data_IF_277469326893
#
_entry.id   IF_277469326893
#
_cell.length_a   1.000
_cell.length_b   1.000
_cell.length_c   1.000
_cell.angle_alpha   90.00
_cell.angle_beta   90.00
_cell.angle_gamma   90.00
#
_symmetry.space_group_name_H-M   'P 1'
#
loop_
_entity.id
_entity.type
_entity.pdbx_description
1 polymer ?
#
# COMPACT_ATOMS: atom_id res chain seq x y z
N UNK A 1 -6.42 14.51 -0.44
CA UNK A 1 -5.40 15.01 0.68
C UNK A 1 -6.21 16.61 0.77
N UNK A 2 -5.71 16.70 1.95
CA UNK A 2 -5.47 18.39 2.90
C UNK A 2 -4.99 19.29 2.21
N UNK A 3 -4.81 20.95 2.17
CA UNK A 3 -3.64 21.45 1.87
C UNK A 3 -3.01 21.78 2.70
N UNK A 4 -1.90 22.43 2.71
CA UNK A 4 -1.04 22.69 4.14
C UNK A 4 -1.34 23.92 4.89
N UNK A 5 -1.44 23.14 6.41
CA UNK A 5 -2.13 23.20 7.68
C UNK A 5 -3.32 22.54 7.97
N UNK A 6 -3.88 21.79 7.09
CA UNK A 6 -5.34 21.15 6.92
C UNK A 6 -5.02 19.74 7.83
N UNK A 7 -3.32 18.88 7.75
CA UNK A 7 -3.70 17.62 8.34
C UNK A 7 -2.79 18.40 9.75
N UNK A 8 -2.90 17.08 10.66
CA UNK A 8 -1.97 16.64 11.84
C UNK A 8 -0.28 16.07 11.80
N UNK A 9 0.39 16.37 12.47
CA UNK A 9 1.88 15.71 12.41
C UNK A 9 2.03 14.28 12.03
N UNK A 10 0.79 13.63 12.42
CA UNK A 10 -0.02 11.74 11.64
C UNK A 10 0.07 12.26 10.19
N UNK A 11 -0.28 12.98 9.49
CA UNK A 11 -1.39 13.31 8.29
C UNK A 11 -2.93 12.76 8.45
N UNK A 12 -3.44 13.06 9.55
CA UNK A 12 -4.73 12.97 9.59
C UNK A 12 -5.54 14.23 9.42
N UNK A 13 -6.69 13.79 8.60
CA UNK A 13 -7.30 14.92 7.97
C UNK A 13 -8.24 15.38 9.00
N UNK A 14 -8.42 16.06 10.16
CA UNK A 14 -9.36 16.39 11.01
C UNK A 14 -9.95 17.77 10.77
N UNK A 15 -10.44 18.10 9.48
CA UNK A 15 -10.97 19.36 8.84
C UNK A 15 -12.69 19.75 8.94
N UNK A 16 -12.70 21.01 9.32
CA UNK A 16 -14.36 21.42 8.91
C UNK A 16 -14.80 20.54 8.32
N UNK A 17 -14.34 20.89 6.64
CA UNK A 17 -15.11 19.80 5.55
C UNK A 17 -15.16 18.58 5.71
N UNK A 18 -14.29 17.70 6.85
CA UNK A 18 -14.30 16.08 7.12
C UNK A 18 -15.24 15.92 8.26
N UNK A 19 -15.72 16.63 8.94
CA UNK A 19 -16.74 16.53 10.29
C UNK A 19 -17.81 15.93 9.96
N UNK A 20 -18.34 14.91 10.47
CA UNK A 20 -19.53 13.91 10.39
C UNK A 20 -20.73 14.92 10.38
N UNK A 21 -21.85 14.99 9.60
CA UNK A 21 -22.64 15.64 9.27
C UNK A 21 -23.70 14.56 8.77
N UNK A 22 -25.28 14.94 8.69
CA UNK A 22 -26.35 13.69 8.22
C UNK A 22 -26.14 13.76 6.40
N UNK A 23 -26.30 12.63 5.89
CA UNK A 23 -25.93 12.62 4.76
C UNK A 23 -24.85 13.15 3.88
N UNK A 24 -23.85 13.21 4.54
CA UNK A 24 -22.48 13.39 4.18
C UNK A 24 -21.51 12.23 4.24
N UNK A 25 -20.98 12.26 2.77
CA UNK A 25 -20.01 11.07 2.88
C UNK A 25 -18.72 11.30 3.65
N UNK A 26 -18.49 10.24 3.97
CA UNK A 26 -17.39 10.17 4.82
C UNK A 26 -15.59 10.22 4.02
N UNK A 27 -14.52 10.41 4.31
CA UNK A 27 -13.34 10.49 3.92
C UNK A 27 -13.37 9.30 3.54
N UNK A 28 -12.70 8.17 2.57
CA UNK A 28 -12.02 7.00 2.35
C UNK A 28 -11.11 6.59 1.63
N UNK A 29 -9.60 6.16 2.29
CA UNK A 29 -9.12 5.57 1.18
C UNK A 29 -8.60 4.33 1.24
N UNK A 30 -9.74 3.52 0.85
CA UNK A 30 -10.22 2.38 0.37
C UNK A 30 -9.66 2.03 -0.90
N UNK A 31 -9.03 1.44 -1.52
CA UNK A 31 -8.23 1.48 -2.74
C UNK A 31 -9.03 -0.50 -3.02
N UNK A 32 -10.08 -1.12 -3.24
CA UNK A 32 -10.34 -2.37 -4.18
C UNK A 32 -9.62 -1.87 -5.09
N UNK A 33 -8.75 -3.10 -5.85
CA UNK A 33 -8.19 -2.95 -7.54
C UNK A 33 -8.29 -4.16 -7.85
N UNK A 34 -8.98 -3.93 -9.50
CA UNK A 34 -8.94 -5.24 -10.30
C UNK A 34 -8.05 -4.72 -11.69
N UNK A 35 -7.34 -5.24 -11.11
CA UNK A 35 -6.27 -5.26 -12.97
C UNK A 35 -6.31 -6.05 -13.94
N UNK A 36 -6.76 -5.71 -14.99
CA UNK A 36 -6.93 -6.44 -16.39
C UNK A 36 -5.53 -6.75 -17.75
N UNK A 37 -5.40 -7.67 -18.24
CA UNK A 37 -4.23 -7.49 -18.97
C UNK A 37 -4.53 -8.30 -20.47
N UNK A 38 -4.73 -7.86 -21.61
CA UNK A 38 -5.12 -8.53 -22.66
C UNK A 38 -6.67 -9.07 -22.39
N UNK A 39 -7.81 -8.13 -22.11
CA UNK A 39 -9.06 -8.56 -21.62
C UNK A 39 -9.51 -9.01 -20.58
N UNK A 40 -8.50 -9.85 -20.29
CA UNK A 40 -8.68 -10.95 -19.20
C UNK A 40 -8.29 -10.05 -17.31
N UNK A 41 -8.85 -10.53 -16.80
CA UNK A 41 -8.58 -10.42 -15.28
C UNK A 41 -7.01 -10.95 -15.18
N UNK A 42 -6.46 -10.26 -14.53
CA UNK A 42 -5.11 -10.98 -14.46
C UNK A 42 -4.23 -10.37 -12.53
N UNK A 43 -5.09 -9.63 -12.28
CA UNK A 43 -5.06 -9.36 -10.90
C UNK A 43 -6.26 -8.81 -9.84
N UNK A 44 -6.45 -9.42 -8.77
CA UNK A 44 -7.18 -8.52 -7.72
C UNK A 44 -6.64 -8.13 -6.13
N UNK A 45 -6.69 -7.06 -5.92
CA UNK A 45 -5.70 -6.33 -4.80
C UNK A 45 -6.75 -5.26 -3.62
N UNK A 46 -6.19 -5.64 -2.44
CA UNK A 46 -7.15 -4.57 -1.61
C UNK A 46 -6.13 -4.67 -0.04
N UNK A 47 -6.25 -3.72 0.84
CA UNK A 47 -5.92 -3.40 1.99
C UNK A 47 -6.11 -3.22 2.74
N UNK A 48 -6.09 -2.79 3.97
CA UNK A 48 -6.57 -2.53 5.22
C UNK A 48 -5.19 -1.34 5.87
N UNK A 49 -5.35 -0.41 6.57
CA UNK A 49 -4.34 0.38 6.85
C UNK A 49 -4.25 1.94 6.97
N UNK A 50 -5.81 2.01 7.12
CA UNK A 50 -6.48 3.55 6.88
C UNK A 50 -5.35 4.49 5.93
N UNK A 51 -5.11 5.18 6.05
CA UNK A 51 -4.05 6.26 5.18
C UNK A 51 -2.80 5.65 4.39
N UNK A 52 -2.36 4.56 4.85
CA UNK A 52 -1.76 4.10 4.13
C UNK A 52 -2.32 2.94 2.51
N UNK A 53 -3.84 2.74 2.79
CA UNK A 53 -3.78 1.64 2.17
C UNK A 53 -3.54 2.19 0.69
N UNK A 54 -3.68 2.98 -0.06
CA UNK A 54 -3.29 3.99 -1.35
C UNK A 54 -1.70 3.45 -1.59
N UNK A 55 -0.98 3.72 -1.06
CA UNK A 55 0.22 3.03 -1.05
C UNK A 55 0.86 1.75 -1.00
N UNK A 56 0.18 1.20 -0.20
CA UNK A 56 0.15 -0.66 -0.18
C UNK A 56 -0.56 -1.24 -1.23
N UNK A 57 -1.85 -0.83 -2.07
CA UNK A 57 -2.13 -1.48 -2.97
C UNK A 57 -0.92 -1.19 -4.42
N UNK A 58 -0.74 0.24 -4.18
CA UNK A 58 0.35 0.66 -5.06
C UNK A 58 1.85 -0.13 -5.62
N UNK A 59 2.11 -0.13 -4.00
CA UNK A 59 3.66 -1.11 -4.08
C UNK A 59 3.58 -2.58 -4.47
N UNK A 60 1.96 -3.36 -3.96
CA UNK A 60 1.66 -4.54 -4.49
C UNK A 60 2.03 -5.03 -5.80
N UNK A 61 1.26 -3.89 -6.66
CA UNK A 61 1.24 -3.65 -8.01
C UNK A 61 2.38 -3.91 -8.49
N UNK A 62 2.90 -2.51 -8.02
CA UNK A 62 4.24 -2.57 -8.61
C UNK A 62 5.53 -3.96 -8.57
N UNK A 63 5.34 -4.29 -7.62
CA UNK A 63 5.98 -5.75 -7.03
C UNK A 63 6.22 -6.44 -8.14
N UNK A 64 4.42 -7.11 -8.59
CA UNK A 64 3.39 -7.87 -9.71
C UNK A 64 4.26 -7.66 -11.20
N UNK A 65 3.86 -5.89 -11.20
CA UNK A 65 3.99 -5.67 -12.91
C UNK A 65 5.46 -5.49 -13.15
N UNK A 66 6.26 -4.59 -12.16
CA UNK A 66 7.20 -4.19 -12.77
C UNK A 66 8.68 -4.80 -12.01
N UNK A 67 8.29 -6.01 -10.99
CA UNK A 67 9.29 -6.63 -10.64
C UNK A 67 9.11 -8.00 -10.41
N UNK A 68 7.74 -8.60 -11.17
CA UNK A 68 7.88 -9.41 -11.45
C UNK A 68 7.57 -10.48 -10.03
N UNK A 69 7.49 -10.27 -9.25
CA UNK A 69 7.10 -11.29 -7.62
C UNK A 69 6.03 -12.06 -8.04
N UNK A 70 5.82 -13.23 -7.42
CA UNK A 70 4.72 -13.89 -7.37
C UNK A 70 3.96 -13.39 -6.22
N UNK A 71 2.69 -13.76 -5.62
CA UNK A 71 1.73 -13.19 -5.11
C UNK A 71 2.17 -13.08 -3.70
N UNK A 72 2.42 -14.31 -3.21
CA UNK A 72 3.02 -14.06 -1.86
C UNK A 72 3.95 -12.56 -1.17
N UNK A 73 5.62 -12.84 -2.32
CA UNK A 73 6.32 -11.92 -2.65
C UNK A 73 6.13 -10.51 -2.50
N UNK A 74 5.17 -10.58 -3.62
CA UNK A 74 4.58 -8.75 -3.20
C UNK A 74 3.78 -8.88 -2.54
N UNK A 75 3.11 -9.38 -1.27
CA UNK A 75 2.43 -8.36 -0.38
C UNK A 75 3.13 -8.86 1.55
N UNK A 76 4.22 -9.92 0.88
CA UNK A 76 5.50 -9.85 1.85
C UNK A 76 6.24 -9.10 1.97
N UNK A 77 6.97 -7.92 0.89
CA UNK A 77 7.92 -7.22 0.37
C UNK A 77 7.69 -6.11 1.15
N UNK A 78 8.85 -5.31 1.74
CA UNK A 78 8.74 -4.30 2.26
C UNK A 78 8.22 -2.98 1.75
N UNK A 79 7.45 -2.16 2.53
CA UNK A 79 7.10 -1.08 2.26
C UNK A 79 7.35 0.45 2.31
N UNK A 80 7.09 1.19 1.70
CA UNK A 80 7.47 2.65 1.51
C UNK A 80 6.24 3.59 1.05
N UNK A 81 5.67 4.57 2.12
CA UNK A 81 4.96 5.53 2.01
C UNK A 81 4.95 6.96 1.68
N UNK A 82 4.45 7.94 0.99
CA UNK A 82 4.65 9.12 0.90
C UNK A 82 3.00 9.16 0.79
N UNK A 83 2.87 10.58 1.32
CA UNK A 83 1.37 11.10 1.11
C UNK A 83 1.52 12.53 0.71
N UNK A 84 2.41 13.25 0.75
CA UNK A 84 2.58 14.64 0.35
C UNK A 84 3.04 15.45 1.46
N UNK A 85 1.80 15.63 2.95
CA UNK A 85 2.06 15.96 3.94
C UNK A 85 1.65 14.75 4.87
N UNK A 86 2.52 14.70 5.83
CA UNK A 86 3.81 15.34 6.75
C UNK A 86 4.55 14.95 4.73
N UNK A 87 5.41 15.95 4.67
CA UNK A 87 6.64 15.66 3.34
C UNK A 87 8.01 15.04 3.92
N UNK A 88 7.39 13.77 3.83
CA UNK A 88 8.76 12.81 4.37
C UNK A 88 7.87 11.39 3.44
N UNK A 89 9.61 10.12 3.58
CA UNK A 89 9.21 9.00 3.07
C UNK A 89 9.34 7.94 4.09
N UNK A 90 8.41 7.38 4.18
CA UNK A 90 8.11 6.73 5.73
C UNK A 90 8.46 5.01 5.02
N UNK A 91 9.16 4.51 5.38
CA UNK A 91 9.75 2.78 5.29
C UNK A 91 9.19 1.75 6.43
N UNK A 92 8.92 0.81 6.17
CA UNK A 92 9.30 -0.23 6.77
C UNK A 92 10.67 -0.71 7.36
N UNK A 93 10.88 -1.58 8.70
CA UNK A 93 11.75 -1.89 8.44
C UNK A 93 12.19 -3.17 7.54
N UNK A 94 13.84 -2.67 7.03
CA UNK A 94 14.29 -3.56 5.88
C UNK A 94 13.53 -3.41 4.50
N UNK A 95 12.67 -2.48 4.51
CA UNK A 95 12.15 -2.39 3.44
C UNK A 95 13.37 -1.39 2.04
N UNK A 96 14.35 -0.64 2.49
CA UNK A 96 15.32 -0.33 1.90
C UNK A 96 16.45 -0.37 2.50
N UNK A 97 17.44 -0.53 1.54
CA UNK A 97 18.87 -0.87 1.64
C UNK A 97 19.80 0.28 1.62
N UNK A 98 20.56 -0.16 2.59
CA UNK A 98 21.60 1.12 3.46
C UNK A 98 21.96 2.58 2.55
N UNK A 99 22.24 2.09 1.13
CA UNK A 99 22.95 2.95 -0.11
C UNK A 99 21.57 3.60 -0.79
N UNK A 100 20.47 2.30 -0.73
CA UNK A 100 19.18 3.47 -1.19
C UNK A 100 19.13 4.68 -0.38
N UNK A 101 18.60 4.33 1.17
CA UNK A 101 18.30 5.53 1.89
C UNK A 101 19.69 6.50 1.95
N UNK A 102 20.50 6.39 1.66
CA UNK A 102 21.59 7.28 1.60
C UNK A 102 21.17 7.90 0.26
N UNK A 103 20.88 7.77 -0.77
CA UNK A 103 20.67 8.10 -2.05
C UNK A 103 19.58 9.12 -1.75
N UNK A 104 18.70 8.56 -0.93
CA UNK A 104 17.15 9.31 -0.91
C UNK A 104 17.72 10.70 -0.05
N UNK A 105 18.19 10.51 0.77
CA UNK A 105 19.12 11.60 1.63
C UNK A 105 19.50 12.70 0.80
N UNK A 106 20.52 11.95 0.08
CA UNK A 106 21.93 13.27 -1.01
C UNK A 106 20.13 13.72 -2.04
N UNK A 107 18.80 13.16 -2.36
CA UNK A 107 18.64 13.54 -3.28
C UNK A 107 17.51 15.40 -2.87
N UNK A 108 17.43 15.05 -0.98
CA UNK A 108 16.81 15.87 -0.41
C UNK A 108 15.61 15.68 0.60
N UNK A 109 15.17 13.98 0.21
CA UNK A 109 14.42 13.50 0.94
C UNK A 109 14.28 13.44 2.31
N UNK A 110 13.49 13.79 3.26
CA UNK A 110 13.74 13.25 4.42
C UNK A 110 13.09 11.85 4.87
N UNK A 111 13.57 11.22 5.44
CA UNK A 111 13.32 9.48 5.07
C UNK A 111 13.55 8.75 6.81
N UNK A 112 12.71 8.37 7.10
CA UNK A 112 11.89 8.00 8.05
C UNK A 112 11.53 6.88 8.49
N UNK A 113 12.10 5.45 9.42
CA UNK A 113 11.72 4.29 9.70
C UNK A 113 10.34 4.44 10.24
N UNK A 114 9.40 3.38 10.15
CA UNK A 114 8.04 3.15 10.42
C UNK A 114 7.99 2.80 11.88
N UNK A 115 7.10 3.55 12.71
CA UNK A 115 7.49 2.94 14.27
C UNK A 115 6.96 0.97 14.35
N UNK A 116 6.16 0.59 13.23
CA UNK A 116 5.71 -0.38 13.06
C UNK A 116 5.24 -1.19 11.43
N UNK A 117 4.15 -2.15 11.09
CA UNK A 117 4.11 -2.23 9.97
C UNK A 117 3.39 -1.23 9.07
N UNK A 118 3.23 -1.08 7.62
CA UNK A 118 2.48 -0.42 7.06
C UNK A 118 1.27 -1.00 6.41
N UNK A 119 0.43 -1.37 7.00
CA UNK A 119 -0.89 -1.65 6.51
C UNK A 119 -0.98 -2.94 6.22
N UNK A 120 -1.61 -4.09 5.65
CA UNK A 120 -1.57 -5.31 5.43
C UNK A 120 -2.74 -5.69 4.11
N UNK A 121 -1.77 -6.34 3.22
CA UNK A 121 -2.32 -6.48 1.31
C UNK A 121 -2.88 -7.95 1.71
N UNK A 122 -4.03 -8.11 0.90
CA UNK A 122 -4.45 -9.35 -0.08
C UNK A 122 -4.32 -9.16 -1.07
N UNK A 123 -3.97 -10.39 -1.85
CA UNK A 123 -3.62 -10.52 -3.45
C UNK A 123 -4.27 -11.71 -3.80
N UNK A 124 -5.26 -11.60 -5.04
CA UNK A 124 -5.00 -13.01 -5.98
C UNK A 124 -4.40 -12.79 -7.24
N UNK A 125 -3.47 -13.28 -7.77
CA UNK A 125 -3.26 -13.53 -9.34
C UNK A 125 -3.43 -14.27 -9.94
N UNK A 126 -4.32 -13.84 -11.37
CA UNK A 126 -4.90 -15.10 -12.20
C UNK A 126 -3.84 -15.53 -13.50
N UNK A 127 -2.84 -16.67 -13.22
CA UNK A 127 -2.21 -17.51 -13.86
C UNK A 127 -2.80 -17.49 -15.22
N UNK A 128 -3.33 -16.86 -16.00
CA UNK A 128 -3.78 -17.14 -17.17
C UNK A 128 -3.66 -18.22 -18.00
N UNK A 129 -2.30 -18.36 -18.25
CA UNK A 129 -1.74 -19.49 -19.23
C UNK A 129 -1.87 -20.96 -18.55
N UNK A 130 -1.39 -21.30 -17.28
CA UNK A 130 -1.89 -22.48 -16.54
C UNK A 130 -3.00 -22.74 -15.72
N UNK A 131 -3.90 -21.37 -15.93
CA UNK A 131 -5.67 -22.31 -15.27
C UNK A 131 -5.24 -21.71 -13.94
N UNK A 132 -4.16 -21.26 -13.26
CA UNK A 132 -4.50 -21.20 -11.61
C UNK A 132 -4.44 -19.60 -11.30
N UNK A 133 -5.34 -19.67 -10.14
CA UNK A 133 -5.12 -18.52 -8.92
C UNK A 133 -4.22 -18.65 -7.85
N UNK A 134 -3.39 -17.52 -8.13
CA UNK A 134 -2.16 -17.79 -7.13
C UNK A 134 -2.68 -16.48 -6.23
N UNK A 135 -3.11 -17.32 -4.62
CA UNK A 135 -3.03 -16.48 -3.18
C UNK A 135 -1.85 -15.70 -2.99
N UNK A 136 -1.67 -14.65 -2.12
CA UNK A 136 -0.62 -14.29 -1.49
C UNK A 136 -1.86 -13.38 -0.01
N UNK A 137 -1.50 -14.34 0.70
CA UNK A 137 -1.88 -13.34 2.30
C UNK A 137 -0.65 -12.90 2.79
N UNK A 138 -0.99 -11.05 3.62
CA UNK A 138 -0.02 -10.91 4.60
C UNK A 138 0.08 -11.20 5.98
N UNK A 139 1.57 -11.42 5.76
CA UNK A 139 1.81 -12.06 7.40
C UNK A 139 2.03 -11.41 8.46
N UNK A 140 1.95 -9.58 7.89
CA UNK A 140 1.81 -8.89 9.06
C UNK A 140 1.18 -8.65 9.74
N UNK A 141 -0.36 -8.82 9.63
CA UNK A 141 -1.18 -9.40 10.73
C UNK A 141 -1.27 -10.82 10.85
N UNK A 142 -1.65 -11.28 12.22
CA UNK A 142 -1.40 -12.74 12.50
C UNK A 142 -2.54 -13.56 12.44
N UNK A 143 -3.61 -12.96 11.78
CA UNK A 143 -4.58 -13.56 11.21
C UNK A 143 -4.77 -13.65 9.71
N UNK A 144 -4.90 -14.53 8.85
CA UNK A 144 -5.53 -14.87 7.70
C UNK A 144 -5.22 -16.25 6.62
N UNK A 145 -5.47 -16.38 5.47
CA UNK A 145 -4.96 -17.59 5.30
C UNK A 145 -5.18 -16.97 3.22
N UNK A 146 -4.70 -17.26 2.28
CA UNK A 146 -4.52 -17.92 1.47
C UNK A 146 -4.48 -19.32 0.72
N UNK A 147 -6.12 -19.60 0.86
CA UNK A 147 -6.30 -21.18 0.39
C UNK A 147 -6.86 -21.45 -0.99
N UNK A 148 -6.50 -22.26 -1.53
CA UNK A 148 -6.91 -22.78 -2.42
C UNK A 148 -7.77 -24.05 -2.27
N UNK A 149 -8.30 -24.21 -3.48
CA UNK A 149 -8.51 -25.91 -4.09
C UNK A 149 -8.73 -26.50 -5.39
#
# INVERSE_FOLDING_TARGET
NAAPGLTDDKGLIGTQPNLAQPGKRMLSSMSPTLLTKDGQLFMVTGAMGGRTIINTVLNTIVNVVDHGMNAQEAVDAGRIHHQWLPDRIVHERHALSADTLALLRGMGHTVVEAPGNQGAAELILHRVAEGLLEGGFDRRPPDGAAIGR
#
